data_IF_387560347996
#
_entry.id   IF_387560347996
#
_cell.length_a   1.000
_cell.length_b   1.000
_cell.length_c   1.000
_cell.angle_alpha   90.00
_cell.angle_beta   90.00
_cell.angle_gamma   90.00
#
_symmetry.space_group_name_H-M   'P 1'
#
loop_
_entity.id
_entity.type
_entity.pdbx_description
1 polymer ?
#
# COMPACT_ATOMS: atom_id res chain seq x y z
N UNK A 1 -22.82 -18.07 14.62
CA UNK A 1 -21.23 -17.23 14.29
C UNK A 1 -19.92 -18.15 13.75
N UNK A 2 -19.82 -17.85 12.83
CA UNK A 2 -18.68 -18.68 12.43
C UNK A 2 -17.20 -17.76 12.74
N UNK A 3 -16.76 -19.02 13.39
CA UNK A 3 -15.41 -18.23 13.68
C UNK A 3 -14.78 -17.95 12.45
N UNK A 4 -14.25 -17.13 12.21
CA UNK A 4 -13.06 -16.64 11.40
C UNK A 4 -11.35 -17.60 11.41
N UNK A 5 -11.51 -18.30 10.57
CA UNK A 5 -10.17 -18.90 10.42
C UNK A 5 -8.74 -17.52 10.67
N UNK A 6 -7.56 -17.96 10.94
CA UNK A 6 -6.70 -16.86 11.89
C UNK A 6 -6.37 -15.95 10.42
N UNK A 7 -5.96 -16.75 9.34
CA UNK A 7 -5.33 -16.60 8.41
C UNK A 7 -6.55 -15.54 7.36
N UNK A 8 -7.90 -15.66 7.18
CA UNK A 8 -8.87 -15.01 6.99
C UNK A 8 -8.96 -13.76 7.64
N UNK A 9 -8.53 -13.61 8.56
CA UNK A 9 -8.49 -12.43 9.75
C UNK A 9 -7.68 -11.17 8.70
N UNK A 10 -5.93 -11.95 8.90
CA UNK A 10 -5.01 -11.14 8.21
C UNK A 10 -5.48 -11.01 6.54
N UNK A 11 -6.41 -11.82 5.97
CA UNK A 11 -6.35 -11.18 4.66
C UNK A 11 -7.60 -10.09 4.69
N UNK A 12 -8.21 -10.45 5.54
CA UNK A 12 -9.36 -9.58 5.55
C UNK A 12 -8.92 -8.36 5.89
N UNK A 13 -8.19 -7.64 6.97
CA UNK A 13 -7.54 -6.70 7.85
C UNK A 13 -6.59 -5.97 6.86
N UNK A 14 -6.04 -7.19 5.90
CA UNK A 14 -4.87 -6.44 4.99
C UNK A 14 -5.74 -5.83 4.33
N UNK A 15 -7.01 -6.03 3.25
CA UNK A 15 -7.45 -5.52 2.51
C UNK A 15 -8.15 -4.55 2.75
N UNK A 16 -9.11 -4.54 3.68
CA UNK A 16 -9.71 -3.62 4.60
C UNK A 16 -8.46 -1.70 4.60
N UNK A 17 -7.27 -1.90 5.03
CA UNK A 17 -6.29 -1.43 5.52
C UNK A 17 -5.90 -0.56 3.94
N UNK A 18 -6.48 -1.68 2.86
CA UNK A 18 -5.78 -0.95 1.46
C UNK A 18 -7.16 0.00 1.01
N UNK A 19 -8.32 -0.72 1.25
CA UNK A 19 -9.81 0.03 1.55
C UNK A 19 -9.58 1.50 1.61
N UNK A 20 -9.03 1.55 3.52
CA UNK A 20 -8.95 3.21 4.08
C UNK A 20 -8.25 4.04 3.44
N UNK A 21 -7.42 2.95 2.66
CA UNK A 21 -5.87 4.32 1.90
C UNK A 21 -7.23 5.73 1.12
N UNK A 22 -8.33 5.24 0.43
CA UNK A 22 -8.78 6.09 -0.44
C UNK A 22 -9.53 7.02 0.57
N UNK A 23 -10.06 6.68 1.89
CA UNK A 23 -10.84 7.34 2.70
C UNK A 23 -9.74 8.83 3.02
N UNK A 24 -10.83 9.72 3.73
CA UNK A 24 -10.08 10.88 4.34
C UNK A 24 -9.97 10.55 5.81
N UNK A 25 -10.06 9.06 6.13
CA UNK A 25 -10.06 8.73 7.59
C UNK A 25 -8.55 7.98 8.00
N UNK A 26 -7.60 8.52 8.27
CA UNK A 26 -6.36 7.53 8.47
C UNK A 26 -6.20 6.48 9.27
N UNK A 27 -6.95 7.34 10.44
CA UNK A 27 -6.98 6.54 11.78
C UNK A 27 -8.16 5.05 11.07
N UNK A 28 -8.29 4.84 10.30
CA UNK A 28 -9.11 3.63 10.05
C UNK A 28 -8.27 2.72 9.77
N UNK A 29 -6.87 3.02 8.64
CA UNK A 29 -6.32 2.65 8.08
C UNK A 29 -5.09 2.18 9.48
N UNK A 30 -5.02 2.92 10.34
CA UNK A 30 -4.00 2.66 11.54
C UNK A 30 -4.70 1.47 12.47
N UNK A 31 -6.02 1.39 12.62
CA UNK A 31 -6.41 0.81 13.36
C UNK A 31 -6.77 -0.47 12.96
N UNK A 32 -6.78 -0.91 11.41
CA UNK A 32 -6.88 -1.92 10.59
C UNK A 32 -4.98 -2.61 10.52
N UNK A 33 -3.98 -1.35 11.14
CA UNK A 33 -3.01 -1.99 10.94
C UNK A 33 -2.54 -2.96 12.40
N UNK A 34 -3.02 -1.88 13.72
CA UNK A 34 -3.15 -2.48 14.63
C UNK A 34 -3.32 -3.48 15.08
N UNK A 35 -4.52 -3.52 14.41
CA UNK A 35 -5.01 -5.06 14.82
C UNK A 35 -4.36 -6.44 13.71
N UNK A 36 -3.88 -5.84 12.83
CA UNK A 36 -3.03 -6.96 11.79
C UNK A 36 -1.28 -7.17 13.00
N UNK A 37 -0.83 -6.33 13.92
CA UNK A 37 0.14 -6.61 14.42
C UNK A 37 -0.72 -7.17 15.68
N UNK A 38 -1.75 -7.35 16.44
CA UNK A 38 -2.01 -8.30 17.20
C UNK A 38 -2.17 -9.77 16.97
N UNK A 39 -2.14 -10.28 15.78
CA UNK A 39 -2.59 -11.14 15.22
C UNK A 39 -1.24 -11.96 15.25
N UNK A 40 0.00 -12.11 16.10
CA UNK A 40 1.09 -12.51 15.88
C UNK A 40 2.35 -12.03 15.26
N UNK A 41 3.29 -13.28 14.50
CA UNK A 41 3.93 -13.10 13.77
C UNK A 41 3.96 -12.63 12.40
N UNK A 42 3.01 -13.68 11.91
CA UNK A 42 2.22 -13.62 10.54
C UNK A 42 1.77 -11.90 10.36
N UNK A 43 0.91 -12.00 11.31
CA UNK A 43 0.00 -10.11 11.44
C UNK A 43 0.95 -9.39 11.36
N UNK A 44 1.94 -9.28 11.88
CA UNK A 44 3.07 -8.10 12.17
C UNK A 44 3.61 -7.89 10.84
N UNK A 45 3.95 -9.22 9.68
CA UNK A 45 4.45 -8.98 8.63
C UNK A 45 3.64 -8.57 7.76
N UNK A 46 2.65 -8.91 7.94
CA UNK A 46 1.64 -8.15 7.30
C UNK A 46 1.34 -6.65 7.82
N UNK A 47 1.13 -6.09 8.75
CA UNK A 47 1.41 -5.13 8.67
C UNK A 47 2.77 -3.97 8.49
N UNK A 48 3.67 -4.53 8.74
CA UNK A 48 4.50 -4.46 7.85
C UNK A 48 4.57 -4.10 6.26
N UNK A 49 4.22 -5.30 5.88
CA UNK A 49 3.99 -4.68 4.50
C UNK A 49 3.36 -4.15 3.99
N UNK A 50 1.07 -3.99 4.75
CA UNK A 50 0.99 -2.88 4.66
C UNK A 50 1.18 -1.25 4.43
N UNK A 51 1.81 -1.45 6.11
CA UNK A 51 2.04 -0.27 6.69
C UNK A 51 3.35 0.93 5.45
N UNK A 52 4.14 -0.23 4.83
CA UNK A 52 5.64 0.24 4.36
C UNK A 52 5.37 1.22 3.40
N UNK A 53 3.82 1.71 2.74
CA UNK A 53 3.95 2.67 1.83
C UNK A 53 2.35 3.27 2.54
N UNK A 54 1.81 4.83 2.28
CA UNK A 54 1.03 5.62 2.80
C UNK A 54 -0.03 5.52 1.67
N UNK A 55 -1.10 5.83 1.89
CA UNK A 55 -2.14 6.18 0.72
C UNK A 55 -1.92 6.34 -0.33
N UNK A 56 -1.37 7.61 -0.15
CA UNK A 56 -1.15 8.53 -1.93
C UNK A 56 0.45 7.80 -2.16
N UNK A 57 1.31 7.18 -1.45
CA UNK A 57 2.20 6.55 -2.23
C UNK A 57 1.59 5.06 -2.75
N UNK A 58 1.07 4.43 -2.36
CA UNK A 58 0.32 3.13 -2.66
C UNK A 58 -0.51 3.91 -4.12
N UNK A 59 -1.22 4.65 -4.03
CA UNK A 59 -2.08 5.02 -4.87
C UNK A 59 -0.92 5.33 -6.56
N UNK A 60 0.23 6.02 -6.11
CA UNK A 60 1.35 6.48 -7.08
C UNK A 60 1.89 5.15 -7.65
N UNK A 61 2.02 4.19 -6.85
CA UNK A 61 2.91 2.71 -7.12
C UNK A 61 2.19 2.12 -7.28
N UNK A 62 0.60 1.63 -7.32
CA UNK A 62 -0.22 1.01 -8.09
C UNK A 62 -0.51 1.45 -9.48
N UNK A 63 -0.54 2.54 -10.19
CA UNK A 63 -0.64 3.15 -11.23
C UNK A 63 0.64 2.97 -11.97
N UNK A 64 1.43 3.21 -11.56
CA UNK A 64 3.31 3.08 -12.06
C UNK A 64 3.22 1.66 -12.19
N UNK A 65 3.05 0.60 -11.75
CA UNK A 65 2.95 -0.61 -11.78
C UNK A 65 2.62 -1.14 -12.67
N UNK A 66 1.07 -0.20 -12.75
CA UNK A 66 0.57 -1.13 -14.42
C UNK A 66 0.73 -0.22 -15.75
N UNK A 67 1.56 0.63 -15.89
CA UNK A 67 2.40 0.92 -16.97
C UNK A 67 2.06 2.67 -17.36
N UNK A 68 1.41 3.60 -15.91
CA UNK A 68 0.81 4.69 -16.66
C UNK A 68 2.37 5.44 -16.23
N UNK A 69 2.23 6.36 -17.26
CA UNK A 69 3.20 7.02 -17.67
C UNK A 69 3.04 8.18 -16.53
N UNK A 70 3.97 9.46 -15.82
CA UNK A 70 4.64 9.71 -14.72
C UNK A 70 3.24 11.10 -15.00
N UNK A 71 3.36 11.32 -16.02
CA UNK A 71 2.13 12.66 -16.73
C UNK A 71 1.07 12.23 -16.49
N UNK A 72 0.68 10.75 -16.96
CA UNK A 72 -0.65 10.70 -17.08
C UNK A 72 -1.65 10.34 -15.47
N UNK A 73 -0.06 9.43 -14.48
CA UNK A 73 -0.60 9.91 -13.26
C UNK A 73 -0.63 10.89 -12.43
N UNK A 74 0.20 12.21 -12.77
CA UNK A 74 0.25 13.23 -12.84
C UNK A 74 -1.29 14.06 -13.11
N UNK A 75 -1.35 13.74 -14.10
CA UNK A 75 -2.67 14.59 -14.54
C UNK A 75 -4.06 13.94 -13.75
N UNK A 76 -4.11 12.72 -13.28
CA UNK A 76 -4.63 11.28 -12.64
C UNK A 76 -5.03 12.19 -11.50
N UNK A 77 -3.80 11.96 -10.83
CA UNK A 77 -3.89 12.67 -8.99
C UNK A 77 -3.98 13.94 -9.06
N UNK A 78 -4.21 14.76 -10.01
CA UNK A 78 -3.51 16.49 -9.38
C UNK A 78 -2.77 17.27 -8.93
N UNK A 79 -1.64 16.84 -9.10
CA UNK A 79 -0.28 17.04 -9.01
C UNK A 79 0.51 17.52 -9.95
N UNK A 80 2.04 17.48 -9.92
CA UNK A 80 2.88 17.94 -10.83
C UNK A 80 3.43 16.66 -10.87
N UNK A 81 4.29 16.80 -12.31
CA UNK A 81 5.00 15.78 -12.59
C UNK A 81 6.29 14.89 -11.60
N UNK A 82 6.83 16.43 -11.14
CA UNK A 82 8.13 16.68 -10.42
C UNK A 82 7.67 16.14 -8.61
N UNK A 83 6.44 16.07 -8.34
CA UNK A 83 5.51 15.54 -7.08
C UNK A 83 5.56 13.77 -7.21
N UNK A 84 5.12 13.16 -8.18
CA UNK A 84 4.84 11.66 -8.90
C UNK A 84 6.07 11.13 -8.75
N UNK A 85 7.29 11.68 -9.34
CA UNK A 85 8.92 11.74 -9.43
C UNK A 85 9.28 11.50 -7.82
N UNK A 86 8.89 12.43 -7.32
CA UNK A 86 9.35 12.68 -5.69
C UNK A 86 8.78 11.39 -4.83
N UNK A 87 7.21 11.06 -5.26
CA UNK A 87 6.70 9.84 -4.55
C UNK A 87 7.78 8.52 -5.01
N UNK A 88 7.74 8.42 -6.35
CA UNK A 88 8.35 7.13 -6.77
C UNK A 88 9.80 6.68 -5.59
N UNK A 89 10.56 7.83 -6.06
CA UNK A 89 11.46 7.59 -5.33
C UNK A 89 11.75 7.33 -3.92
N UNK A 90 10.40 7.64 -2.53
CA UNK A 90 10.44 7.19 -1.64
C UNK A 90 9.60 6.24 -1.52
N UNK A 91 8.75 6.04 -2.31
CA UNK A 91 8.47 4.14 -3.02
C UNK A 91 9.50 3.21 -2.93
N UNK A 92 10.43 3.27 -4.12
CA UNK A 92 11.59 2.69 -4.08
C UNK A 92 12.15 2.97 -2.65
N UNK A 93 12.79 3.47 -2.06
CA UNK A 93 13.48 3.20 -0.91
C UNK A 93 12.53 2.45 0.25
N UNK A 94 11.56 2.85 0.32
CA UNK A 94 10.42 2.10 0.77
C UNK A 94 9.87 0.60 0.72
N UNK A 95 10.37 0.19 -0.31
CA UNK A 95 10.17 -1.17 -0.80
C UNK A 95 11.02 -1.85 -1.46
N UNK A 96 12.73 -1.12 -0.90
CA UNK A 96 13.75 -1.99 -0.87
C UNK A 96 14.13 -2.13 -2.90
N UNK A 97 13.57 -1.33 -3.45
CA UNK A 97 13.76 -1.64 -5.14
C UNK A 97 14.04 -0.35 -5.66
N UNK A 98 14.98 -1.22 -6.77
CA UNK A 98 16.10 0.01 -7.87
C UNK A 98 14.87 0.47 -8.79
N UNK A 99 13.90 0.16 -8.87
CA UNK A 99 12.89 1.03 -9.97
C UNK A 99 11.57 0.22 -10.33
N UNK A 100 10.83 1.08 -11.18
CA UNK A 100 9.14 0.86 -11.72
C UNK A 100 8.66 -0.55 -12.19
N UNK A 101 10.18 -1.11 -12.85
CA UNK A 101 10.15 -2.59 -13.29
C UNK A 101 9.63 -3.46 -12.31
N UNK A 102 10.09 -3.35 -11.06
CA UNK A 102 10.02 -3.90 -9.82
C UNK A 102 8.61 -3.94 -9.19
N UNK A 103 8.02 -2.61 -9.38
CA UNK A 103 6.85 -2.31 -8.94
C UNK A 103 5.76 -3.57 -9.11
N UNK A 104 5.62 -3.90 -9.89
CA UNK A 104 4.52 -4.91 -10.08
C UNK A 104 4.73 -6.16 -8.94
N UNK A 105 5.98 -6.31 -8.86
CA UNK A 105 6.34 -7.62 -8.70
C UNK A 105 6.49 -7.22 -6.89
N UNK A 106 7.43 -5.91 -6.63
CA UNK A 106 6.77 -5.89 -5.10
C UNK A 106 5.48 -5.44 -4.19
N UNK A 107 4.84 -5.33 -5.42
CA UNK A 107 3.67 -5.11 -4.89
C UNK A 107 2.57 -6.38 -4.83
N UNK A 108 3.33 -7.12 -5.73
CA UNK A 108 2.75 -8.77 -5.86
C UNK A 108 3.11 -9.48 -5.24
N UNK A 109 4.36 -9.67 -4.16
CA UNK A 109 4.52 -10.29 -3.54
C UNK A 109 3.88 -9.89 -1.90
N UNK A 110 2.34 -9.73 -1.87
CA UNK A 110 1.22 -9.13 -1.00
C UNK A 110 0.79 -10.54 -0.60
#
# INVERSE_FOLDING_TARGET
MARVAPADRVRNLRAAAALYDSLPAPWLRDRALAELRSLGPEGRRAAQRVGALTGREREVATLAARGLPTTEIAARLHVSRRTVESHLDRIYRKLGIDGRRRLAEALDQR
#
